data_IF_788134638152
#
_entry.id   IF_788134638152
#
_cell.length_a   1.000
_cell.length_b   1.000
_cell.length_c   1.000
_cell.angle_alpha   90.00
_cell.angle_beta   90.00
_cell.angle_gamma   90.00
#
_symmetry.space_group_name_H-M   'P 1'
#
loop_
_entity.id
_entity.type
_entity.pdbx_description
1 polymer ?
#
# COMPACT_ATOMS: atom_id res chain seq x y z
N UNK A 1 -0.15 -13.28 -12.83
CA UNK A 1 0.40 -13.51 -11.22
C UNK A 1 -0.74 -13.73 -10.42
N UNK A 2 -0.25 -14.07 -9.21
CA UNK A 2 -0.97 -14.46 -7.81
C UNK A 2 -0.72 -13.23 -7.14
N UNK A 3 -1.94 -13.16 -6.05
CA UNK A 3 -1.84 -12.36 -5.03
C UNK A 3 -0.55 -12.61 -4.00
N UNK A 4 0.02 -13.59 -3.73
CA UNK A 4 1.21 -14.36 -3.04
C UNK A 4 2.54 -13.69 -3.44
N UNK A 5 2.50 -13.34 -5.22
CA UNK A 5 3.57 -12.81 -5.78
C UNK A 5 3.37 -11.43 -5.48
N UNK A 6 2.05 -10.86 -5.37
CA UNK A 6 1.82 -9.02 -5.44
C UNK A 6 2.22 -8.99 -3.79
N UNK A 7 2.18 -10.01 -2.81
CA UNK A 7 2.42 -9.79 -1.42
C UNK A 7 4.11 -9.64 -1.54
N UNK A 8 4.79 -10.66 -2.05
CA UNK A 8 6.20 -11.07 -1.98
C UNK A 8 7.00 -9.72 -2.88
N UNK A 9 6.07 -9.03 -3.53
CA UNK A 9 7.10 -7.77 -4.37
C UNK A 9 7.23 -6.95 -3.78
N UNK A 10 5.88 -6.73 -3.41
CA UNK A 10 5.66 -5.27 -1.93
C UNK A 10 6.25 -5.42 -1.01
N UNK A 11 6.42 -6.68 -0.53
CA UNK A 11 7.51 -6.96 1.10
C UNK A 11 8.80 -6.28 0.42
N UNK A 12 9.30 -7.41 -0.69
CA UNK A 12 10.57 -7.10 -0.98
C UNK A 12 10.99 -5.38 -1.26
N UNK A 13 10.07 -4.60 -1.98
CA UNK A 13 10.41 -3.28 -1.94
C UNK A 13 10.65 -2.89 -0.90
N UNK A 14 9.71 -2.93 0.17
CA UNK A 14 9.65 -2.10 1.52
C UNK A 14 10.68 -2.56 2.46
N UNK A 15 10.88 -3.80 2.06
CA UNK A 15 12.04 -4.22 2.69
C UNK A 15 13.79 -3.68 2.79
N UNK A 16 14.09 -3.72 1.31
CA UNK A 16 15.16 -3.00 0.47
C UNK A 16 15.10 -1.69 0.65
N UNK A 17 14.10 -1.15 0.65
CA UNK A 17 14.02 0.67 1.36
C UNK A 17 14.42 0.89 2.36
N UNK A 18 14.20 0.13 3.30
CA UNK A 18 14.51 0.09 4.91
C UNK A 18 15.76 -0.31 5.31
N UNK A 19 16.62 -1.07 4.27
CA UNK A 19 17.82 -1.76 4.88
C UNK A 19 18.92 -0.91 5.02
N UNK A 20 18.52 0.57 4.85
CA UNK A 20 19.61 1.36 4.81
C UNK A 20 19.17 2.84 6.16
N UNK A 21 18.42 1.85 7.02
CA UNK A 21 17.62 2.15 8.38
C UNK A 21 18.05 1.44 10.04
N UNK A 22 18.53 2.43 10.62
CA UNK A 22 18.39 2.10 11.86
C UNK A 22 18.40 0.15 12.43
N UNK A 23 18.82 -0.53 12.59
CA UNK A 23 18.17 -1.98 13.75
C UNK A 23 16.83 -1.87 14.41
N UNK A 24 16.91 -0.76 15.45
CA UNK A 24 15.94 -0.52 15.82
C UNK A 24 14.48 0.54 15.10
N UNK A 25 15.17 0.73 13.71
CA UNK A 25 13.93 1.59 13.42
C UNK A 25 13.35 0.25 12.42
N UNK A 26 14.43 -1.08 11.71
CA UNK A 26 13.89 -2.15 10.87
C UNK A 26 13.03 -2.54 11.64
N UNK A 27 13.39 -2.64 13.29
CA UNK A 27 12.24 -3.72 14.14
C UNK A 27 11.14 -3.17 14.44
N UNK A 28 11.06 -1.86 14.47
CA UNK A 28 9.79 -0.97 14.34
C UNK A 28 8.67 -1.34 13.31
N UNK A 29 9.46 -1.35 12.15
CA UNK A 29 8.43 -1.14 10.86
C UNK A 29 8.30 -2.41 10.46
N UNK A 30 8.84 -3.39 10.81
CA UNK A 30 8.60 -4.91 10.42
C UNK A 30 7.70 -5.23 9.97
N UNK A 31 6.48 -4.80 11.24
CA UNK A 31 4.82 -5.34 11.04
C UNK A 31 4.23 -4.27 10.31
N UNK A 32 4.89 -3.27 9.89
CA UNK A 32 4.21 -2.17 9.09
C UNK A 32 4.35 -2.73 7.24
N UNK A 33 5.54 -3.52 7.44
CA UNK A 33 6.31 -3.59 6.10
C UNK A 33 4.92 -4.72 5.56
N UNK A 34 5.12 -5.70 6.78
CA UNK A 34 4.18 -6.44 6.27
C UNK A 34 2.81 -6.66 6.12
N UNK A 35 2.11 -5.59 6.65
CA UNK A 35 1.08 -5.13 6.41
C UNK A 35 0.65 -4.49 5.25
N UNK A 36 1.68 -3.34 4.46
CA UNK A 36 1.39 -2.75 3.45
C UNK A 36 1.47 -3.62 2.20
N UNK A 37 2.09 -4.89 2.65
CA UNK A 37 2.55 -6.10 1.58
C UNK A 37 0.86 -6.78 1.25
N UNK A 38 0.86 -6.95 2.60
CA UNK A 38 -0.55 -7.69 2.63
C UNK A 38 -1.61 -6.68 2.38
N UNK A 39 -2.03 -5.43 2.37
CA UNK A 39 -3.04 -4.36 2.37
C UNK A 39 -2.72 -4.26 0.37
N UNK A 40 -1.84 -4.41 -0.12
CA UNK A 40 -1.25 -4.01 -1.42
C UNK A 40 -1.83 -5.37 -2.31
N UNK A 41 -1.44 -6.70 -1.72
CA UNK A 41 -1.94 -8.11 -2.10
C UNK A 41 -3.68 -8.06 -2.35
N UNK A 42 -3.86 -7.76 -1.13
CA UNK A 42 -5.47 -7.62 -1.39
C UNK A 42 -6.32 -6.57 -2.00
N UNK A 43 -5.76 -5.71 -2.38
CA UNK A 43 -6.20 -4.00 -3.48
C UNK A 43 -5.75 -5.26 -4.76
N UNK A 44 -4.75 -5.82 -5.29
CA UNK A 44 -4.78 -6.54 -6.64
C UNK A 44 -5.53 -7.50 -6.63
N UNK A 45 -5.71 -8.17 -5.82
CA UNK A 45 -6.95 -9.63 -5.72
C UNK A 45 -8.67 -8.47 -5.96
N UNK A 46 -8.84 -7.87 -5.24
CA UNK A 46 -10.19 -7.02 -5.40
C UNK A 46 -10.16 -6.72 -6.95
N UNK A 47 -9.27 -5.48 -7.51
CA UNK A 47 -9.35 -5.50 -8.55
C UNK A 47 -9.00 -6.43 -9.89
N UNK A 48 -8.53 -7.52 -9.86
CA UNK A 48 -8.74 -8.58 -10.76
C UNK A 48 -10.04 -8.61 -11.07
N UNK A 49 -10.98 -8.57 -9.50
CA UNK A 49 -12.34 -8.90 -9.92
C UNK A 49 -12.81 -8.16 -10.09
N UNK A 50 -12.84 -7.18 -10.09
CA UNK A 50 -13.33 -5.50 -10.71
C UNK A 50 -12.90 -5.61 -11.96
N UNK A 51 -11.86 -5.54 -12.61
CA UNK A 51 -11.64 -5.86 -14.16
C UNK A 51 -12.14 -6.67 -14.86
N UNK A 52 -12.27 -8.30 -14.19
CA UNK A 52 -13.51 -9.47 -14.77
C UNK A 52 -15.27 -8.99 -14.73
N UNK A 53 -15.38 -8.46 -13.93
CA UNK A 53 -16.84 -7.95 -13.74
C UNK A 53 -17.35 -6.73 -13.88
N UNK A 54 -16.39 -5.61 -14.12
CA UNK A 54 -16.80 -4.28 -14.24
C UNK A 54 -17.26 -3.86 -12.82
N UNK A 55 -16.52 -2.33 -12.50
CA UNK A 55 -17.04 -1.02 -11.98
C UNK A 55 -18.54 -1.28 -11.66
N UNK A 56 -19.24 -1.14 -12.55
CA UNK A 56 -20.59 -0.80 -12.72
C UNK A 56 -21.43 -2.31 -13.48
N UNK A 57 -22.12 -2.80 -12.77
CA UNK A 57 -22.70 -4.09 -13.53
C UNK A 57 -23.94 -3.24 -14.14
N UNK A 58 -23.77 -3.22 -15.36
CA UNK A 58 -24.95 -2.85 -16.47
C UNK A 58 -25.92 -3.65 -16.83
N UNK A 59 -27.18 -3.44 -16.17
CA UNK A 59 -28.10 -4.29 -17.15
C UNK A 59 -28.40 -3.86 -18.85
N UNK A 60 -28.64 -5.35 -19.58
CA UNK A 60 -28.80 -4.78 -21.14
C UNK A 60 -29.65 -4.22 -21.50
N UNK A 61 -30.83 -4.19 -21.21
CA UNK A 61 -31.62 -3.68 -21.59
C UNK A 61 -32.73 -2.67 -20.64
N UNK A 62 -32.08 -2.28 -19.90
CA UNK A 62 -32.59 -1.37 -18.41
C UNK A 62 -31.19 -0.44 -17.87
N UNK A 63 -30.67 0.90 -18.22
CA UNK A 63 -29.78 1.20 -17.74
C UNK A 63 -30.21 1.87 -16.48
N UNK A 64 -31.24 1.82 -16.44
CA UNK A 64 -32.02 2.79 -15.15
C UNK A 64 -31.81 1.82 -13.89
N UNK A 65 -31.42 0.02 -14.16
CA UNK A 65 -31.14 -0.94 -13.30
C UNK A 65 -29.49 -1.00 -12.52
N UNK A 66 -28.58 -0.39 -13.38
CA UNK A 66 -27.19 -0.11 -13.27
C UNK A 66 -27.05 0.15 -11.63
N UNK A 67 -25.94 -0.45 -11.36
CA UNK A 67 -25.77 -0.63 -10.13
C UNK A 67 -24.20 -1.10 -9.28
N UNK A 68 -23.70 -0.13 -8.63
CA UNK A 68 -22.01 -0.34 -8.55
C UNK A 68 -21.62 -1.45 -7.68
N UNK A 69 -20.64 -1.94 -8.50
CA UNK A 69 -19.89 -3.18 -7.99
C UNK A 69 -19.51 -2.89 -6.35
N UNK A 70 -20.17 -3.69 -5.67
CA UNK A 70 -19.89 -3.25 -3.89
C UNK A 70 -18.52 -3.88 -3.68
N UNK A 71 -17.69 -4.72 -4.12
CA UNK A 71 -16.37 -4.55 -4.65
C UNK A 71 -15.58 -3.14 -4.97
N UNK A 72 -15.93 -2.78 -5.06
CA UNK A 72 -15.09 -0.92 -5.68
C UNK A 72 -14.90 -0.17 -4.56
N UNK A 73 -16.66 -0.04 -3.32
CA UNK A 73 -15.95 0.49 -2.10
C UNK A 73 -15.06 -0.28 -1.47
N UNK A 74 -14.77 -1.62 -1.15
CA UNK A 74 -14.37 -2.17 -0.44
C UNK A 74 -12.42 -1.55 -0.79
N UNK A 75 -12.39 -1.85 -2.28
CA UNK A 75 -11.10 -1.28 -2.66
C UNK A 75 -10.84 -0.06 -2.67
N UNK A 76 -11.34 1.00 -2.58
CA UNK A 76 -11.75 2.12 -2.18
C UNK A 76 -11.03 2.35 -0.67
N UNK A 77 -11.59 1.61 0.46
CA UNK A 77 -10.87 1.48 1.76
C UNK A 77 -9.90 0.82 1.73
N UNK A 78 -9.20 0.37 1.27
CA UNK A 78 -8.66 -0.94 1.43
C UNK A 78 -7.33 0.17 0.62
N UNK A 79 -7.07 1.13 -0.80
CA UNK A 79 -6.26 1.61 -1.06
C UNK A 79 -6.35 2.86 -0.20
N UNK A 80 -7.17 3.45 0.89
CA UNK A 80 -6.33 4.66 1.40
C UNK A 80 -6.30 3.55 2.72
N UNK A 81 -6.43 2.63 3.40
CA UNK A 81 -5.48 2.20 4.24
C UNK A 81 -4.18 1.85 4.07
N UNK A 82 -3.76 1.38 2.88
CA UNK A 82 -2.51 1.46 2.27
C UNK A 82 -1.73 2.80 2.11
N UNK A 83 -2.13 3.84 1.57
CA UNK A 83 -1.75 4.64 1.68
C UNK A 83 -1.34 5.95 2.49
N UNK A 84 -2.58 5.53 3.78
CA UNK A 84 -2.15 6.28 5.06
C UNK A 84 -1.01 4.60 5.97
N UNK A 85 -0.49 3.63 5.47
CA UNK A 85 0.26 2.60 6.11
C UNK A 85 2.04 3.17 5.14
N UNK A 86 2.29 3.77 4.26
CA UNK A 86 3.06 3.77 3.33
C UNK A 86 3.34 5.46 3.91
N UNK A 87 2.31 6.55 4.03
CA UNK A 87 2.84 8.06 4.39
C UNK A 87 3.75 7.35 6.20
N UNK A 88 3.17 6.69 6.51
CA UNK A 88 4.01 5.98 7.57
C UNK A 88 4.87 5.82 8.23
N UNK A 89 5.36 4.71 6.58
CA UNK A 89 6.48 4.36 6.23
C UNK A 89 7.63 5.45 6.07
N UNK A 90 7.32 5.69 5.37
CA UNK A 90 7.97 7.35 4.29
C UNK A 90 7.99 8.17 5.86
N UNK A 91 7.29 8.53 6.35
CA UNK A 91 7.80 8.99 7.56
C UNK A 91 8.75 8.86 8.96
N UNK A 92 8.84 7.35 8.60
CA UNK A 92 9.71 6.70 9.68
C UNK A 92 11.03 6.99 9.10
N UNK A 93 11.09 6.57 7.79
CA UNK A 93 11.92 6.40 6.91
C UNK A 93 13.32 7.28 6.44
N UNK A 94 12.03 8.83 6.60
CA UNK A 94 13.21 10.19 6.87
C UNK A 94 13.96 10.24 7.86
N UNK A 95 13.16 10.20 8.82
CA UNK A 95 13.69 10.46 10.14
C UNK A 95 15.25 9.51 10.68
N UNK A 96 14.91 8.53 10.17
CA UNK A 96 16.27 7.38 10.26
C UNK A 96 16.81 6.74 9.73
N UNK A 97 16.86 7.75 8.61
CA UNK A 97 18.05 6.75 7.23
C UNK A 97 19.80 7.35 7.92
N UNK A 98 20.49 6.34 8.07
CA UNK A 98 21.81 6.83 8.44
C UNK A 98 22.76 7.56 8.01
N UNK A 99 22.66 8.87 7.96
CA UNK A 99 23.28 9.95 8.17
C UNK A 99 23.84 10.40 6.65
N UNK A 100 23.28 11.14 5.89
CA UNK A 100 23.68 12.42 4.37
C UNK A 100 22.80 13.16 4.74
N UNK A 101 22.97 14.15 5.54
CA UNK A 101 22.27 15.93 5.34
C UNK A 101 21.62 15.77 6.81
N UNK A 102 21.46 17.13 7.12
CA UNK A 102 21.84 18.51 7.42
C UNK A 102 22.39 18.48 8.87
N UNK A 103 23.56 19.15 9.42
CA UNK A 103 24.29 20.39 9.18
C UNK A 103 24.01 21.54 8.90
N UNK A 104 22.36 21.44 9.66
CA UNK A 104 21.58 22.73 10.35
C UNK A 104 21.32 23.08 11.40
N UNK A 105 21.90 22.70 11.99
CA UNK A 105 22.08 23.16 13.69
C UNK A 105 23.35 24.61 13.77
N UNK A 106 24.15 24.91 12.45
CA UNK A 106 25.14 26.19 12.59
C UNK A 106 24.23 27.35 12.62
N UNK A 107 23.13 27.64 13.00
CA UNK A 107 22.37 29.15 13.09
C UNK A 107 21.83 29.13 14.48
N UNK A 108 22.24 29.65 15.43
CA UNK A 108 21.96 30.93 16.57
C UNK A 108 20.77 32.04 15.83
#
# INVERSE_FOLDING_TARGET
MSKAAQYQTELDKWQKLFAETTPATQEAVSGLIEKVAYVHSLCWEIEQSINSAGAIKKHPQRPELQKINPQVKEYARLSESYAGIINKLNALRVKNTIEEDDELDEYE
#
